data_IF_072030456257
#
_entry.id   IF_072030456257
#
_cell.length_a   1.000
_cell.length_b   1.000
_cell.length_c   1.000
_cell.angle_alpha   90.00
_cell.angle_beta   90.00
_cell.angle_gamma   90.00
#
_symmetry.space_group_name_H-M   'P 1'
#
loop_
_entity.id
_entity.type
_entity.pdbx_description
1 polymer ?
#
# COMPACT_ATOMS: atom_id res chain seq x y z
N UNK A 1 -36.73 11.24 -13.34
CA UNK A 1 -35.49 11.18 -12.74
C UNK A 1 -34.47 10.59 -13.37
N UNK A 2 -33.83 11.29 -13.80
CA UNK A 2 -32.76 10.70 -15.32
C UNK A 2 -31.45 10.23 -13.90
N UNK A 3 -31.49 8.49 -13.97
CA UNK A 3 -30.44 8.17 -13.17
C UNK A 3 -28.88 8.85 -14.04
N UNK A 4 -28.75 9.70 -13.21
CA UNK A 4 -26.62 9.91 -13.60
C UNK A 4 -25.59 9.07 -13.12
N UNK A 5 -25.92 8.25 -13.79
CA UNK A 5 -24.56 6.94 -14.35
C UNK A 5 -23.61 7.75 -13.82
N UNK A 6 -22.39 7.16 -12.97
CA UNK A 6 -21.18 7.64 -12.85
C UNK A 6 -20.59 7.17 -14.03
N UNK A 7 -19.90 8.25 -14.89
CA UNK A 7 -19.54 8.35 -16.99
C UNK A 7 -17.91 6.78 -16.08
N UNK A 8 -18.40 5.70 -16.21
CA UNK A 8 -16.99 5.01 -16.20
C UNK A 8 -15.85 5.84 -17.47
N UNK A 9 -15.78 6.37 -17.97
CA UNK A 9 -14.78 7.07 -18.73
C UNK A 9 -14.29 7.88 -17.80
N UNK A 10 -15.08 8.64 -17.20
CA UNK A 10 -14.16 9.87 -16.40
C UNK A 10 -13.60 9.13 -15.12
N UNK A 11 -13.93 7.95 -14.52
CA UNK A 11 -13.35 6.96 -13.36
C UNK A 11 -12.02 5.85 -13.97
N UNK A 12 -11.82 6.08 -15.26
CA UNK A 12 -10.69 4.89 -15.81
C UNK A 12 -9.84 5.21 -15.05
N UNK A 13 -9.01 6.11 -14.98
CA UNK A 13 -7.71 6.96 -13.95
C UNK A 13 -7.82 6.20 -12.30
N UNK A 14 -8.74 6.37 -11.28
CA UNK A 14 -9.09 5.98 -10.12
C UNK A 14 -9.14 4.49 -10.09
N UNK A 15 -10.33 3.75 -11.24
CA UNK A 15 -10.11 2.43 -11.15
C UNK A 15 -8.84 1.80 -11.50
N UNK A 16 -8.24 2.34 -12.55
CA UNK A 16 -6.54 1.73 -12.86
C UNK A 16 -5.64 1.94 -11.59
N UNK A 17 -5.90 2.97 -10.89
CA UNK A 17 -4.91 2.90 -9.43
C UNK A 17 -5.51 2.04 -8.19
N UNK A 18 -6.69 1.59 -8.31
CA UNK A 18 -7.10 0.62 -7.21
C UNK A 18 -6.67 -0.52 -7.56
N UNK A 19 -6.96 -0.98 -8.93
CA UNK A 19 -6.52 -2.32 -9.69
C UNK A 19 -5.07 -2.33 -9.06
N UNK A 20 -4.44 -1.16 -9.89
CA UNK A 20 -3.02 -1.50 -9.29
C UNK A 20 -2.68 -1.72 -8.21
N UNK A 21 -3.03 -0.53 -7.14
CA UNK A 21 -2.99 -1.06 -5.54
C UNK A 21 -2.88 -2.36 -5.28
N UNK A 22 -4.16 -3.10 -5.17
CA UNK A 22 -4.42 -4.56 -5.16
C UNK A 22 -3.65 -5.32 -5.76
N UNK A 23 -3.10 -5.68 -7.45
CA UNK A 23 -1.94 -6.29 -7.71
C UNK A 23 -0.46 -5.92 -6.75
N UNK A 24 -0.56 -4.99 -6.62
CA UNK A 24 1.00 -4.67 -5.46
C UNK A 24 0.89 -5.55 -4.01
N UNK A 25 -0.63 -5.24 -3.58
CA UNK A 25 -0.87 -5.70 -2.43
C UNK A 25 -0.89 -7.08 -2.92
N UNK A 26 -1.28 -7.77 -3.31
CA UNK A 26 -1.56 -9.41 -3.30
C UNK A 26 0.08 -9.43 -3.99
N UNK A 27 0.94 -9.09 -4.65
CA UNK A 27 2.18 -9.04 -4.83
C UNK A 27 3.25 -9.21 -3.47
N UNK A 28 2.79 -8.18 -2.65
CA UNK A 28 3.58 -8.49 -1.33
C UNK A 28 3.13 -9.01 -0.54
N UNK A 29 1.56 -9.91 -0.14
CA UNK A 29 1.11 -10.78 0.16
C UNK A 29 1.96 -12.57 -0.27
N UNK A 30 1.54 -12.59 -1.71
CA UNK A 30 2.07 -13.99 -2.46
C UNK A 30 3.48 -14.16 -2.68
N UNK A 31 3.74 -13.23 -3.31
CA UNK A 31 4.92 -13.23 -3.84
C UNK A 31 6.47 -12.56 -2.95
N UNK A 32 5.98 -12.43 -1.97
CA UNK A 32 6.93 -11.72 -1.22
C UNK A 32 6.94 -12.67 0.31
N UNK A 33 5.66 -12.25 1.31
CA UNK A 33 5.26 -12.82 2.39
C UNK A 33 5.16 -14.47 2.49
N UNK A 34 4.51 -15.07 1.38
CA UNK A 34 4.10 -16.22 1.46
C UNK A 34 5.48 -17.04 0.76
N UNK A 35 5.84 -16.21 -0.55
CA UNK A 35 7.73 -17.28 -0.86
C UNK A 35 8.35 -16.67 0.45
N UNK A 36 8.81 -16.00 1.29
CA UNK A 36 9.65 -15.79 1.91
C UNK A 36 9.19 -16.92 3.31
N UNK A 37 8.32 -17.50 3.89
CA UNK A 37 7.55 -17.78 4.77
C UNK A 37 8.05 -19.46 4.32
N UNK A 38 7.84 -19.99 3.33
CA UNK A 38 8.32 -21.50 2.80
C UNK A 38 9.81 -21.68 2.11
N UNK A 39 10.38 -20.20 2.14
CA UNK A 39 11.60 -20.89 1.71
C UNK A 39 12.53 -20.60 3.09
N UNK A 40 12.45 -20.03 3.89
CA UNK A 40 12.38 -19.67 5.34
C UNK A 40 12.21 -21.75 5.92
N UNK A 41 10.98 -22.02 6.00
CA UNK A 41 10.52 -23.26 6.66
C UNK A 41 11.77 -24.80 5.60
N UNK A 42 11.85 -24.31 4.51
CA UNK A 42 12.66 -24.92 4.11
C UNK A 42 14.26 -25.06 4.01
N UNK A 43 14.65 -24.27 4.21
CA UNK A 43 15.82 -23.70 4.76
C UNK A 43 16.41 -24.06 6.26
N UNK A 44 15.59 -23.81 7.23
CA UNK A 44 15.68 -24.60 9.00
C UNK A 44 15.65 -26.18 8.60
N UNK A 45 14.51 -26.77 7.99
CA UNK A 45 14.67 -27.73 7.98
C UNK A 45 15.62 -28.45 7.61
N UNK A 46 16.42 -27.93 6.52
CA UNK A 46 18.00 -28.10 6.17
C UNK A 46 18.87 -27.70 7.27
N UNK A 47 18.77 -27.19 8.41
CA UNK A 47 19.31 -27.21 9.34
C UNK A 47 19.19 -28.07 10.81
N UNK A 48 18.45 -29.19 10.60
CA UNK A 48 17.62 -29.66 11.53
C UNK A 48 17.04 -28.88 12.85
N UNK A 49 16.90 -27.47 12.18
CA UNK A 49 15.83 -26.72 13.23
C UNK A 49 14.05 -26.72 13.06
N UNK A 50 13.37 -26.12 13.79
CA UNK A 50 12.09 -25.72 13.43
C UNK A 50 12.17 -24.45 13.07
N UNK A 51 11.06 -23.66 12.10
CA UNK A 51 10.69 -22.51 11.66
C UNK A 51 9.35 -22.56 12.55
N UNK A 52 9.61 -21.45 13.64
CA UNK A 52 8.58 -20.70 14.30
C UNK A 52 7.83 -19.76 13.56
N UNK A 53 6.76 -19.64 12.56
CA UNK A 53 6.21 -18.84 11.98
C UNK A 53 5.66 -17.60 12.97
N UNK A 54 5.25 -18.08 14.16
CA UNK A 54 4.13 -17.24 14.99
C UNK A 54 4.73 -16.76 16.01
N UNK A 55 5.71 -16.89 16.85
CA UNK A 55 6.78 -16.48 18.06
C UNK A 55 8.26 -16.53 17.84
N UNK A 56 8.80 -16.85 16.32
CA UNK A 56 9.86 -16.35 15.82
C UNK A 56 10.36 -15.24 15.41
N UNK A 57 11.24 -14.67 16.00
CA UNK A 57 11.91 -13.48 15.04
C UNK A 57 12.81 -13.41 14.03
N UNK A 58 12.87 -14.10 12.97
CA UNK A 58 13.38 -14.19 12.17
C UNK A 58 13.46 -13.02 10.84
N UNK A 59 14.59 -12.27 10.69
CA UNK A 59 14.24 -11.00 10.36
C UNK A 59 13.75 -10.91 8.84
N UNK A 60 13.96 -11.88 7.85
CA UNK A 60 13.61 -12.07 6.47
C UNK A 60 11.93 -11.79 6.70
N UNK A 61 11.54 -12.92 7.53
CA UNK A 61 10.27 -13.30 7.90
C UNK A 61 9.43 -11.70 8.51
N UNK A 62 9.77 -11.39 9.38
CA UNK A 62 9.32 -9.57 10.07
C UNK A 62 9.89 -8.69 9.06
N UNK A 63 11.00 -8.16 7.99
CA UNK A 63 10.50 -8.05 6.88
C UNK A 63 9.28 -8.08 6.23
N UNK A 64 9.05 -9.00 5.41
CA UNK A 64 7.95 -9.32 5.07
C UNK A 64 6.50 -9.59 5.43
N UNK A 65 6.52 -9.72 6.79
CA UNK A 65 5.23 -9.34 7.74
C UNK A 65 4.78 -7.69 7.03
N UNK A 66 5.80 -7.01 7.75
CA UNK A 66 6.05 -5.80 7.74
C UNK A 66 5.23 -4.95 6.28
N UNK A 67 5.98 -5.35 5.58
CA UNK A 67 5.61 -4.91 4.42
C UNK A 67 4.56 -5.24 3.70
N UNK A 68 3.49 -6.26 4.29
CA UNK A 68 2.35 -6.80 3.82
C UNK A 68 1.14 -5.83 4.86
N UNK A 69 1.63 -5.76 6.13
CA UNK A 69 1.06 -4.97 7.35
C UNK A 69 1.10 -3.69 6.73
N UNK A 70 2.17 -3.09 6.72
CA UNK A 70 2.59 -1.30 6.46
C UNK A 70 1.40 -1.12 5.41
N UNK A 71 1.65 -1.64 3.90
CA UNK A 71 0.91 -1.53 3.03
C UNK A 71 -0.95 -1.62 3.41
N UNK A 72 -1.44 -3.01 3.88
CA UNK A 72 -2.71 -2.93 4.18
C UNK A 72 -3.68 -2.03 5.43
N UNK A 73 -2.70 -1.63 6.39
CA UNK A 73 -2.98 -0.43 7.42
C UNK A 73 -3.26 0.82 6.96
N UNK A 74 -2.54 1.00 5.56
CA UNK A 74 -2.64 2.45 4.76
C UNK A 74 -3.93 1.90 3.78
N UNK A 75 -4.27 0.98 3.32
CA UNK A 75 -5.46 0.65 2.55
C UNK A 75 -6.34 1.75 2.64
N UNK A 76 -7.30 1.82 3.56
CA UNK A 76 -8.18 2.01 4.49
C UNK A 76 -8.13 3.78 3.28
N UNK A 77 -6.93 4.46 4.78
CA UNK A 77 -6.82 6.01 4.38
C UNK A 77 -6.69 6.12 2.86
N UNK A 78 -6.07 5.80 2.28
CA UNK A 78 -5.70 5.39 0.59
C UNK A 78 -6.86 5.16 -0.09
N UNK A 79 -7.31 3.99 0.21
CA UNK A 79 -8.20 4.10 -1.02
C UNK A 79 -10.00 4.70 -0.79
N UNK A 80 -10.05 5.54 0.38
CA UNK A 80 -11.51 6.50 0.68
C UNK A 80 -10.80 7.76 0.49
N UNK A 81 -9.11 8.08 0.76
CA UNK A 81 -9.01 9.39 -0.14
C UNK A 81 -9.04 9.50 -1.40
N UNK A 82 -8.94 8.45 -2.18
CA UNK A 82 -8.57 8.02 -3.82
C UNK A 82 -10.01 8.70 -3.94
N UNK A 83 -10.80 7.52 -3.51
CA UNK A 83 -11.95 7.89 -4.54
C UNK A 83 -12.95 9.00 -4.05
N UNK A 84 -13.20 9.54 -2.31
CA UNK A 84 -13.80 10.80 -2.18
C UNK A 84 -13.22 11.92 -2.94
N UNK A 85 -11.76 11.67 -3.12
CA UNK A 85 -11.57 13.02 -4.02
C UNK A 85 -11.85 12.50 -5.87
N UNK A 86 -11.57 11.60 -6.23
CA UNK A 86 -12.49 11.57 -7.47
C UNK A 86 -13.79 11.49 -7.84
N UNK A 87 -14.58 11.49 -6.90
CA UNK A 87 -16.05 11.51 -7.07
C UNK A 87 -16.09 12.97 -6.99
N UNK A 88 -15.81 13.77 -5.42
CA UNK A 88 -16.28 15.21 -5.72
C UNK A 88 -15.16 16.62 -5.92
N UNK A 89 -14.35 16.01 -6.46
CA UNK A 89 -13.14 17.05 -6.47
C UNK A 89 -12.62 17.17 -7.89
N UNK A 90 -11.68 15.88 -8.39
CA UNK A 90 -11.15 15.88 -9.69
C UNK A 90 -10.44 14.07 -10.02
N UNK A 91 -11.49 13.43 -10.89
CA UNK A 91 -10.83 11.91 -11.28
C UNK A 91 -9.38 12.21 -11.63
N UNK A 92 -8.89 13.33 -12.46
CA UNK A 92 -7.96 13.46 -12.58
C UNK A 92 -6.81 13.70 -11.98
N UNK A 93 -6.99 14.65 -10.84
CA UNK A 93 -6.22 14.86 -9.41
C UNK A 93 -6.02 13.73 -8.45
N UNK A 94 -6.78 12.85 -8.50
CA UNK A 94 -7.02 11.66 -7.96
C UNK A 94 -6.13 10.54 -8.51
N UNK A 95 -5.98 10.61 -9.83
CA UNK A 95 -5.22 9.54 -10.66
C UNK A 95 -3.92 9.95 -10.46
N UNK A 96 -3.52 11.14 -10.61
CA UNK A 96 -1.99 11.38 -10.52
C UNK A 96 -1.99 11.22 -9.30
N UNK A 97 -2.03 11.93 -8.45
CA UNK A 97 -1.34 11.00 -6.90
C UNK A 97 -1.49 10.07 -6.17
N UNK A 98 -2.95 9.34 -6.70
CA UNK A 98 -3.18 7.43 -6.49
C UNK A 98 -2.17 6.74 -7.15
N UNK A 99 -1.30 7.32 -8.30
CA UNK A 99 -0.52 6.58 -9.53
C UNK A 99 1.06 6.92 -8.18
N UNK A 100 0.89 8.02 -8.03
CA UNK A 100 2.32 8.51 -7.43
C UNK A 100 2.48 8.02 -6.08
N UNK A 101 1.12 7.68 -5.44
CA UNK A 101 1.05 6.28 -4.36
C UNK A 101 1.73 4.96 -4.01
N UNK A 102 0.93 4.82 -5.12
CA UNK A 102 1.10 3.03 -5.51
C UNK A 102 2.79 3.17 -5.99
N UNK A 103 2.93 3.59 -6.65
CA UNK A 103 4.71 3.78 -7.12
C UNK A 103 5.72 3.83 -5.88
N UNK A 104 5.46 4.77 -4.77
CA UNK A 104 6.22 5.19 -3.86
C UNK A 104 5.70 3.46 -2.45
N UNK A 105 4.42 3.05 -3.05
CA UNK A 105 4.67 1.64 -1.50
C UNK A 105 5.13 0.82 -2.92
N UNK A 106 5.58 0.65 -4.09
CA UNK A 106 6.23 -0.21 -4.85
C UNK A 106 7.49 -0.46 -3.97
N UNK A 107 8.23 1.02 -3.71
CA UNK A 107 9.83 1.19 -3.17
C UNK A 107 9.75 0.88 -1.35
N UNK A 108 8.67 0.77 -1.21
CA UNK A 108 8.50 0.45 0.27
C UNK A 108 9.52 -0.47 0.53
N UNK A 109 9.06 -1.65 0.58
CA UNK A 109 9.87 -3.48 1.06
C UNK A 109 11.36 -3.12 0.42
N UNK A 110 11.24 -2.37 -0.87
CA UNK A 110 12.79 -2.18 -0.66
C UNK A 110 14.17 -1.40 -0.09
N UNK A 111 12.92 -0.06 0.85
CA UNK A 111 13.65 0.94 1.61
C UNK A 111 13.15 0.00 3.30
N UNK A 112 12.70 -1.09 3.54
CA UNK A 112 12.86 -1.70 4.49
C UNK A 112 13.31 -2.51 5.01
N UNK A 113 14.44 -3.30 4.07
CA UNK A 113 15.16 -3.96 3.62
C UNK A 113 14.83 -5.65 3.73
N UNK A 114 15.59 -6.37 3.23
CA UNK A 114 15.37 -7.98 3.51
C UNK A 114 15.35 -8.60 4.45
N UNK A 115 16.12 -7.90 6.06
CA UNK A 115 16.44 -8.92 7.23
C UNK A 115 15.82 -7.28 7.93
N UNK A 116 15.08 -7.72 8.86
CA UNK A 116 14.66 -6.58 10.27
C UNK A 116 14.91 -7.62 11.72
N UNK A 117 15.93 -6.27 12.01
CA UNK A 117 16.49 -7.03 13.60
C UNK A 117 15.38 -6.21 14.70
N UNK A 118 15.16 -5.02 14.75
CA UNK A 118 14.83 -3.87 15.21
C UNK A 118 13.84 -2.97 14.95
N UNK A 119 13.94 -1.42 15.07
CA UNK A 119 12.81 -0.25 14.10
C UNK A 119 13.14 -0.57 12.84
N UNK A 120 12.19 -0.25 11.91
CA UNK A 120 12.64 0.34 10.40
C UNK A 120 13.36 1.15 10.00
N UNK A 121 14.00 0.85 8.97
CA UNK A 121 15.07 1.88 8.66
C UNK A 121 14.26 3.04 8.93
N UNK A 122 14.78 4.52 8.61
CA UNK A 122 14.79 5.96 8.43
C UNK A 122 14.36 6.35 7.06
N UNK A 123 15.37 5.72 6.42
CA UNK A 123 14.87 5.57 4.76
C UNK A 123 13.43 4.96 4.58
N UNK A 124 13.10 4.21 5.15
CA UNK A 124 11.61 3.84 4.95
C UNK A 124 10.87 5.76 4.66
N UNK A 125 11.11 6.40 5.44
CA UNK A 125 10.51 8.08 5.82
C UNK A 125 10.34 8.50 4.13
N UNK A 126 11.29 8.74 2.98
CA UNK A 126 11.41 8.83 1.93
C UNK A 126 10.55 8.39 0.78
N UNK A 127 9.38 7.49 1.69
CA UNK A 127 8.59 6.87 0.95
C UNK A 127 7.37 7.26 1.73
N UNK A 128 7.26 6.79 2.65
CA UNK A 128 6.27 6.78 3.90
C UNK A 128 5.51 8.52 4.08
N UNK A 129 6.09 9.42 4.29
CA UNK A 129 6.08 11.00 4.17
C UNK A 129 5.22 11.43 3.12
N UNK A 130 5.68 11.01 2.05
CA UNK A 130 4.89 11.27 0.82
C UNK A 130 3.65 10.82 0.53
N UNK A 131 3.48 9.78 0.71
CA UNK A 131 1.91 8.30 0.76
C UNK A 131 1.28 9.44 1.81
N UNK A 132 1.56 10.21 3.28
CA UNK A 132 1.01 10.66 4.02
C UNK A 132 0.33 12.23 3.02
N UNK A 133 1.58 12.88 2.83
CA UNK A 133 1.11 13.66 2.38
C UNK A 133 0.14 13.81 1.40
N UNK A 134 0.21 12.86 0.40
CA UNK A 134 -0.59 12.12 -0.30
C UNK A 134 -2.49 12.35 -0.04
N UNK A 135 -2.16 11.06 0.86
CA UNK A 135 -3.65 10.94 1.51
C UNK A 135 -4.43 12.30 1.97
N UNK A 136 -3.59 13.28 3.08
CA UNK A 136 -3.84 14.23 3.04
C UNK A 136 -4.68 15.87 2.43
N UNK A 137 -3.45 15.20 1.31
CA UNK A 137 -3.87 16.06 0.55
C UNK A 137 -5.27 16.37 -0.70
N UNK A 138 -5.94 14.51 -0.59
CA UNK A 138 -6.91 14.46 -0.99
C UNK A 138 -7.99 14.55 0.04
N UNK A 139 -7.62 13.82 0.74
CA UNK A 139 -8.86 14.62 2.10
C UNK A 139 -8.86 16.34 2.45
N UNK A 140 -7.59 16.78 2.15
CA UNK A 140 -7.98 18.39 2.76
C UNK A 140 -8.65 19.05 1.33
N UNK A 141 -8.50 18.77 -0.16
CA UNK A 141 -9.21 18.76 -1.42
C UNK A 141 -10.86 18.58 -0.92
N UNK A 142 -10.76 17.51 -0.31
CA UNK A 142 -12.66 16.84 -0.40
C UNK A 142 -13.06 17.92 0.54
N UNK A 143 -12.47 18.20 1.97
CA UNK A 143 -12.73 18.96 2.63
C UNK A 143 -12.97 20.81 2.06
N UNK A 144 -12.21 20.74 1.53
CA UNK A 144 -12.43 22.24 0.96
C UNK A 144 -13.12 22.88 -0.02
N UNK A 145 -13.42 21.21 -0.47
CA UNK A 145 -14.78 21.40 -1.34
C UNK A 145 -15.80 21.67 -0.82
N UNK A 146 -16.00 20.83 -0.33
CA UNK A 146 -17.42 20.65 0.58
C UNK A 146 -17.37 21.84 1.57
N UNK A 147 -17.02 22.65 1.66
CA UNK A 147 -17.36 24.34 2.43
C UNK A 147 -17.09 25.45 1.69
N UNK A 148 -16.59 25.08 0.44
CA UNK A 148 -16.64 26.46 -0.52
C UNK A 148 -17.72 26.34 -1.79
N UNK A 149 -18.79 25.39 -1.77
CA UNK A 149 -19.66 25.04 -3.06
C UNK A 149 -18.80 24.57 -4.45
#
# INVERSE_FOLDING_TARGET
>A
MTEQFVDLNSLRGPILVTVGYFVLWYYLLIGVQRKTKYSLQSRYRQRGEEFDRYFGQDGEMLAADRAVANTLEQMGPFLSSLWLCALFVSSSFATLLGAAYVVLRFFYPRLLGVKLANMQPKRVYYVTIPCYLIIFAMFGRVLWRSLTG
#
